data_IF_111796758039
#
_entry.id   IF_111796758039
#
_cell.length_a   1.000
_cell.length_b   1.000
_cell.length_c   1.000
_cell.angle_alpha   90.00
_cell.angle_beta   90.00
_cell.angle_gamma   90.00
#
_symmetry.space_group_name_H-M   'P 1'
#
loop_
_entity.id
_entity.type
_entity.pdbx_description
1 polymer ?
#
# COMPACT_ATOMS: atom_id res chain seq x y z
N UNK A 1 -10.78 11.54 17.08
CA UNK A 1 -12.20 11.79 16.45
C UNK A 1 -12.46 13.11 17.21
N UNK A 2 -12.44 14.15 16.01
CA UNK A 2 -13.49 15.61 16.22
C UNK A 2 -14.61 15.44 15.91
N UNK A 3 -14.89 15.46 16.65
CA UNK A 3 -16.79 15.37 16.33
C UNK A 3 -17.51 16.63 15.83
N UNK A 4 -16.56 18.25 16.07
CA UNK A 4 -17.81 18.89 15.95
C UNK A 4 -17.26 19.68 14.22
N UNK A 5 -15.73 18.75 14.54
CA UNK A 5 -15.09 19.35 12.58
C UNK A 5 -15.74 18.44 11.79
N UNK A 6 -15.83 17.33 12.01
CA UNK A 6 -16.98 15.96 11.20
C UNK A 6 -18.28 16.23 10.91
N UNK A 7 -19.30 17.09 12.26
CA UNK A 7 -20.09 17.90 11.97
C UNK A 7 -20.40 18.52 10.80
N UNK A 8 -19.06 19.66 10.73
CA UNK A 8 -18.85 20.74 9.85
C UNK A 8 -18.65 20.10 8.86
N UNK A 9 -18.18 19.66 8.64
CA UNK A 9 -17.05 18.93 7.45
C UNK A 9 -19.11 18.49 7.01
N UNK A 10 -19.01 17.24 7.43
CA UNK A 10 -20.46 16.82 6.85
C UNK A 10 -21.56 17.33 6.23
N UNK A 11 -21.80 18.29 6.97
CA UNK A 11 -22.91 19.68 6.43
C UNK A 11 -22.39 20.22 5.21
N UNK A 12 -21.08 20.72 5.46
CA UNK A 12 -20.76 21.67 4.52
C UNK A 12 -20.78 20.86 2.86
N UNK A 13 -20.55 19.45 2.94
CA UNK A 13 -20.84 18.68 1.99
C UNK A 13 -22.26 18.38 1.14
N UNK A 14 -23.32 18.29 2.29
CA UNK A 14 -24.43 17.89 1.71
C UNK A 14 -24.59 18.98 1.30
N UNK A 15 -24.62 20.60 2.21
CA UNK A 15 -25.23 22.07 1.42
C UNK A 15 -24.67 22.31 -0.31
N UNK A 16 -23.66 21.28 -0.15
CA UNK A 16 -23.20 21.97 -1.70
C UNK A 16 -23.75 20.63 -2.94
N UNK A 17 -24.21 20.04 -2.03
CA UNK A 17 -24.76 19.02 -3.47
C UNK A 17 -26.15 19.19 -3.73
N UNK A 18 -26.68 19.15 -4.98
CA UNK A 18 -28.08 19.34 -5.70
C UNK A 18 -28.72 18.02 -5.75
N UNK A 19 -30.44 17.53 -5.28
CA UNK A 19 -30.50 16.12 -5.66
C UNK A 19 -30.93 15.72 -6.75
N UNK A 20 -30.33 16.70 -7.56
CA UNK A 20 -29.92 16.31 -9.13
C UNK A 20 -28.81 15.97 -10.04
N UNK A 21 -27.65 15.86 -8.73
CA UNK A 21 -26.39 15.47 -8.94
C UNK A 21 -26.12 14.14 -8.26
N UNK A 22 -27.60 13.77 -7.74
CA UNK A 22 -27.43 12.13 -7.16
C UNK A 22 -29.15 11.14 -7.92
N UNK A 23 -29.48 11.67 -8.69
CA UNK A 23 -30.49 11.04 -9.37
C UNK A 23 -31.67 11.47 -8.44
N UNK A 24 -31.50 12.29 -7.20
CA UNK A 24 -32.95 12.71 -6.62
C UNK A 24 -33.86 13.47 -7.15
N UNK A 25 -35.10 13.36 -7.46
CA UNK A 25 -35.98 14.33 -7.84
C UNK A 25 -35.96 15.80 -7.27
N UNK A 26 -35.57 17.09 -7.66
CA UNK A 26 -36.04 18.45 -6.66
C UNK A 26 -37.50 18.63 -6.53
N UNK A 27 -38.43 17.94 -5.50
CA UNK A 27 -39.23 18.15 -4.74
C UNK A 27 -39.68 19.75 -4.82
N UNK A 28 -40.99 20.06 -5.00
CA UNK A 28 -41.60 21.54 -4.39
C UNK A 28 -41.47 22.41 -3.57
N UNK A 29 -40.52 23.54 -3.65
CA UNK A 29 -40.64 24.17 -2.54
C UNK A 29 -39.54 23.90 -1.50
N UNK A 30 -38.11 24.06 -1.94
CA UNK A 30 -36.79 23.80 -0.78
C UNK A 30 -36.73 24.57 -0.08
N UNK A 31 -36.69 24.95 1.36
CA UNK A 31 -36.41 26.00 2.08
C UNK A 31 -34.53 26.15 2.47
N UNK A 32 -34.42 24.41 2.94
CA UNK A 32 -32.81 24.22 2.59
C UNK A 32 -31.90 24.15 1.40
N UNK A 33 -30.92 25.05 1.38
CA UNK A 33 -29.77 24.63 0.14
C UNK A 33 -29.28 22.99 0.48
N UNK A 34 -28.96 22.62 -1.02
CA UNK A 34 -28.26 21.30 -1.09
C UNK A 34 -29.42 20.20 -0.66
N UNK A 35 -28.85 18.94 -0.72
CA UNK A 35 -29.41 17.70 -0.18
C UNK A 35 -29.84 17.88 1.55
N UNK A 36 -31.18 17.19 1.72
CA UNK A 36 -31.73 17.44 2.76
C UNK A 36 -30.85 15.82 4.07
N UNK A 37 -31.35 15.76 4.60
CA UNK A 37 -30.38 14.92 5.61
C UNK A 37 -30.95 13.22 5.86
N UNK A 38 -32.00 13.34 5.58
CA UNK A 38 -32.63 12.08 5.17
C UNK A 38 -32.17 11.74 3.87
N UNK A 39 -32.07 12.58 2.76
CA UNK A 39 -31.84 12.05 1.49
C UNK A 39 -30.52 11.58 0.96
N UNK A 40 -29.19 12.26 2.35
CA UNK A 40 -27.87 11.58 2.86
C UNK A 40 -28.12 10.54 2.93
N UNK A 41 -28.98 10.32 4.41
CA UNK A 41 -29.21 8.79 4.33
C UNK A 41 -29.71 7.85 4.01
N UNK A 42 -30.78 7.81 3.24
CA UNK A 42 -31.15 6.68 2.01
C UNK A 42 -30.22 6.94 1.05
N UNK A 43 -29.42 7.66 0.78
CA UNK A 43 -28.20 7.40 -0.51
C UNK A 43 -26.97 6.60 0.40
N UNK A 44 -26.69 6.86 1.90
CA UNK A 44 -25.86 6.27 2.45
C UNK A 44 -26.37 4.88 3.22
N UNK A 45 -27.70 4.41 3.06
CA UNK A 45 -28.26 3.52 3.25
C UNK A 45 -28.23 3.57 5.39
N UNK A 46 -28.09 4.63 5.65
CA UNK A 46 -27.76 4.99 7.13
C UNK A 46 -29.63 5.23 7.42
N UNK A 47 -29.54 4.82 9.24
CA UNK A 47 -30.91 5.29 9.34
C UNK A 47 -30.83 7.15 9.21
N UNK A 48 -31.98 8.22 9.35
CA UNK A 48 -32.25 9.68 9.40
C UNK A 48 -31.58 9.71 10.86
N UNK A 49 -31.66 9.37 11.74
CA UNK A 49 -31.51 9.89 13.06
C UNK A 49 -30.07 9.43 13.05
N UNK A 50 -29.33 8.42 12.62
CA UNK A 50 -27.89 8.19 13.41
C UNK A 50 -27.06 9.87 12.32
N UNK A 51 -27.81 10.29 10.72
CA UNK A 51 -26.67 10.86 10.10
C UNK A 51 -27.22 12.39 11.05
N UNK A 52 -28.23 12.80 11.23
CA UNK A 52 -28.62 13.80 12.40
C UNK A 52 -27.53 13.90 13.26
N UNK A 53 -27.75 12.81 13.94
CA UNK A 53 -26.31 12.72 15.35
C UNK A 53 -25.68 12.87 14.73
N UNK A 54 -24.82 12.60 13.63
CA UNK A 54 -23.36 12.66 13.20
C UNK A 54 -23.45 14.73 12.95
N UNK A 55 -24.17 15.15 12.13
CA UNK A 55 -24.43 16.22 11.60
C UNK A 55 -24.15 17.44 12.74
N UNK A 56 -24.84 16.94 13.82
CA UNK A 56 -25.11 17.66 15.49
C UNK A 56 -23.69 16.99 16.57
N UNK A 57 -22.74 15.89 15.96
CA UNK A 57 -21.46 15.90 16.70
C UNK A 57 -21.96 15.03 18.05
N UNK A 58 -23.21 14.58 17.79
CA UNK A 58 -23.44 13.32 19.23
C UNK A 58 -23.68 12.27 18.75
N UNK A 59 -23.15 11.61 17.82
CA UNK A 59 -23.39 10.10 17.29
C UNK A 59 -21.73 9.81 18.20
N UNK A 60 -22.07 8.25 17.97
CA UNK A 60 -20.38 7.52 18.64
C UNK A 60 -19.73 6.98 17.23
N UNK A 61 -18.29 7.11 17.44
CA UNK A 61 -17.14 6.89 16.21
C UNK A 61 -18.59 6.23 15.58
N UNK A 62 -18.32 6.34 13.93
CA UNK A 62 -18.89 5.71 12.70
C UNK A 62 -17.67 5.08 12.30
N UNK A 63 -18.46 3.56 11.65
CA UNK A 63 -17.47 2.26 10.95
C UNK A 63 -16.86 3.11 9.77
N UNK A 64 -15.59 2.54 9.87
CA UNK A 64 -15.16 2.65 7.90
C UNK A 64 -16.50 2.54 7.14
N UNK A 65 -17.09 1.34 7.01
CA UNK A 65 -17.93 1.36 6.44
C UNK A 65 -19.48 2.10 5.97
N UNK A 66 -19.39 2.95 7.23
CA UNK A 66 -20.48 4.01 7.16
C UNK A 66 -19.95 4.51 6.41
N UNK A 67 -18.83 5.08 6.92
CA UNK A 67 -18.03 6.05 6.29
C UNK A 67 -17.45 6.43 4.60
N UNK A 68 -17.23 5.27 4.04
CA UNK A 68 -17.39 4.94 2.98
C UNK A 68 -18.39 4.91 2.42
N UNK A 69 -19.90 4.46 2.70
CA UNK A 69 -21.08 5.11 2.21
C UNK A 69 -21.75 6.50 2.25
N UNK A 70 -21.29 7.28 3.25
CA UNK A 70 -21.25 8.29 3.37
C UNK A 70 -20.56 9.51 2.66
N UNK A 71 -19.46 8.93 1.93
CA UNK A 71 -18.03 9.48 1.14
C UNK A 71 -18.91 9.40 -0.44
N UNK A 72 -19.64 7.82 -0.61
CA UNK A 72 -20.51 7.46 -1.88
C UNK A 72 -21.75 8.29 -2.35
N UNK A 73 -22.47 8.56 -0.99
CA UNK A 73 -23.48 9.01 -0.88
C UNK A 73 -23.01 10.57 -1.02
N UNK A 74 -22.51 11.20 -0.65
CA UNK A 74 -22.06 12.56 -0.61
C UNK A 74 -20.67 13.00 -2.04
N UNK A 75 -21.10 11.96 -2.62
CA UNK A 75 -19.75 12.39 -4.15
C UNK A 75 -18.23 12.64 -3.84
N UNK A 76 -18.20 12.80 -2.54
CA UNK A 76 -16.76 12.86 -2.20
C UNK A 76 -15.70 12.25 -3.07
N UNK A 77 -14.72 13.32 -3.20
CA UNK A 77 -13.31 12.85 -3.78
C UNK A 77 -12.60 12.16 -2.69
N UNK A 78 -11.36 11.33 -3.60
CA UNK A 78 -10.70 10.22 -2.75
C UNK A 78 -9.96 11.29 -2.16
N UNK A 79 -9.53 12.68 -1.48
CA UNK A 79 -9.18 13.42 -0.79
C UNK A 79 -9.78 13.66 0.47
N UNK A 80 -11.24 14.05 0.04
CA UNK A 80 -12.19 14.16 0.68
C UNK A 80 -12.83 13.26 1.45
N UNK A 81 -12.94 11.89 0.88
CA UNK A 81 -13.00 10.44 1.61
C UNK A 81 -12.06 10.51 2.78
N UNK A 82 -10.24 10.73 2.58
CA UNK A 82 -9.74 10.34 3.35
C UNK A 82 -9.81 11.73 4.84
N UNK A 83 -10.32 12.44 3.93
CA UNK A 83 -9.69 13.51 5.24
C UNK A 83 -11.65 13.24 6.09
N UNK A 84 -12.63 13.09 5.57
CA UNK A 84 -13.65 12.12 6.38
C UNK A 84 -13.10 11.39 7.30
N UNK A 85 -12.25 10.43 6.96
CA UNK A 85 -12.04 8.88 7.95
C UNK A 85 -11.02 9.53 9.09
N UNK A 86 -9.97 10.18 8.73
CA UNK A 86 -8.83 11.29 9.93
C UNK A 86 -9.99 12.09 10.91
N UNK A 87 -10.88 12.65 10.08
CA UNK A 87 -11.95 13.43 11.49
C UNK A 87 -12.84 12.64 12.41
N UNK A 88 -12.92 11.48 11.46
CA UNK A 88 -13.66 10.42 12.28
C UNK A 88 -12.62 9.38 13.00
N UNK A 89 -11.75 10.05 13.10
CA UNK A 89 -10.47 8.89 13.78
C UNK A 89 -10.30 7.23 12.70
N UNK A 90 -11.09 7.19 11.86
CA UNK A 90 -10.59 5.72 11.58
C UNK A 90 -10.00 5.61 10.56
N UNK A 91 -9.04 4.76 10.20
CA UNK A 91 -8.39 4.71 8.89
C UNK A 91 -9.59 4.72 7.37
N UNK A 92 -9.05 4.95 6.44
CA UNK A 92 -9.11 4.77 5.23
C UNK A 92 -9.95 3.39 4.67
N UNK A 93 -11.28 3.09 4.77
CA UNK A 93 -11.88 2.02 4.38
C UNK A 93 -11.74 2.17 2.63
N UNK A 94 -10.48 1.73 1.95
CA UNK A 94 -10.36 1.52 0.69
C UNK A 94 -11.17 0.76 -0.12
N UNK A 95 -12.72 0.49 -0.33
CA UNK A 95 -13.25 -0.03 -1.24
C UNK A 95 -13.21 -0.22 -2.78
N UNK A 96 -12.30 -0.92 -3.10
CA UNK A 96 -11.73 -0.92 -4.38
C UNK A 96 -10.20 -1.67 -3.73
N UNK A 97 -9.76 -1.34 -5.50
CA UNK A 97 -9.00 -2.12 -6.32
C UNK A 97 -7.66 -1.74 -5.98
N UNK A 98 -6.86 -2.06 -5.22
CA UNK A 98 -5.00 -1.41 -4.91
C UNK A 98 -4.83 -1.02 -6.50
N UNK A 99 -3.99 0.32 -6.19
CA UNK A 99 -3.84 0.97 -7.52
C UNK A 99 -2.35 0.40 -8.06
N UNK A 100 -1.79 -0.06 -8.81
CA UNK A 100 -0.90 -0.08 -9.66
C UNK A 100 -0.22 0.58 -10.26
N UNK A 101 -0.87 1.71 -10.74
CA UNK A 101 -0.10 2.90 -11.29
C UNK A 101 0.87 3.72 -10.77
N UNK A 102 2.21 3.90 -11.10
CA UNK A 102 3.26 4.58 -10.47
C UNK A 102 3.09 6.13 -10.93
N UNK A 103 2.87 7.04 -9.98
CA UNK A 103 2.97 8.48 -10.34
C UNK A 103 4.24 9.19 -11.23
N UNK A 104 4.11 9.20 -12.72
CA UNK A 104 5.20 10.40 -13.55
C UNK A 104 6.40 11.14 -12.50
N UNK A 105 6.35 11.55 -11.67
CA UNK A 105 7.23 12.13 -10.55
C UNK A 105 7.73 11.34 -9.25
N UNK A 106 7.49 10.14 -9.33
CA UNK A 106 8.21 9.25 -8.66
C UNK A 106 9.24 8.46 -9.42
N UNK A 107 8.79 8.14 -10.80
CA UNK A 107 9.60 7.69 -11.88
C UNK A 107 10.78 8.28 -12.00
N UNK A 108 10.54 9.63 -12.46
CA UNK A 108 11.20 10.75 -12.60
C UNK A 108 12.27 10.81 -11.50
N UNK A 109 12.13 10.71 -10.10
CA UNK A 109 12.61 10.24 -8.94
C UNK A 109 13.19 9.50 -8.38
N UNK A 110 13.40 8.14 -8.93
CA UNK A 110 14.01 6.87 -8.98
C UNK A 110 14.85 6.99 -10.18
N UNK A 111 15.14 8.26 -11.06
CA UNK A 111 16.36 8.00 -11.78
C UNK A 111 17.50 9.07 -11.51
N UNK A 112 16.94 9.66 -10.62
CA UNK A 112 17.69 11.05 -10.15
C UNK A 112 18.26 10.68 -8.52
N UNK A 113 17.99 9.57 -8.15
CA UNK A 113 18.93 9.41 -6.66
C UNK A 113 20.08 8.34 -7.21
N UNK A 114 21.22 9.20 -7.15
CA UNK A 114 22.59 8.89 -7.46
C UNK A 114 23.08 7.62 -6.35
N UNK A 115 23.75 6.74 -6.23
CA UNK A 115 24.09 5.67 -5.47
C UNK A 115 22.91 5.06 -4.25
N UNK A 116 21.96 5.44 -4.74
CA UNK A 116 20.51 4.85 -4.26
C UNK A 116 20.05 3.45 -4.81
N UNK A 117 20.04 2.28 -4.75
CA UNK A 117 18.81 1.64 -5.36
C UNK A 117 17.29 1.82 -4.58
N UNK A 118 16.37 1.73 -5.37
CA UNK A 118 15.30 2.20 -5.37
C UNK A 118 14.18 1.38 -6.28
N UNK A 119 12.76 1.24 -5.54
CA UNK A 119 12.22 0.48 -6.23
C UNK A 119 10.35 1.26 -5.41
N UNK A 120 9.52 1.02 -6.15
CA UNK A 120 7.66 1.07 -5.95
C UNK A 120 7.57 0.01 -5.73
N UNK A 121 6.52 -0.11 -4.83
CA UNK A 121 5.95 -1.57 -4.34
C UNK A 121 4.23 -0.85 -4.24
N UNK A 122 3.35 -2.03 -4.73
CA UNK A 122 2.20 -1.55 -4.63
C UNK A 122 1.82 -2.25 -2.97
N UNK A 123 0.81 -1.97 -2.45
CA UNK A 123 0.40 -2.52 -1.47
C UNK A 123 0.07 -4.10 -1.16
N UNK A 124 0.06 -4.84 -2.28
CA UNK A 124 -0.08 -6.20 -2.81
C UNK A 124 1.35 -7.16 -2.61
N UNK A 125 2.84 -5.72 -2.57
CA UNK A 125 4.02 -6.68 -2.39
C UNK A 125 4.65 -6.70 -3.86
N UNK A 126 3.73 -6.21 -5.06
CA UNK A 126 4.10 -6.27 -6.44
C UNK A 126 5.19 -5.23 -6.71
N UNK A 127 6.32 -5.52 -7.41
CA UNK A 127 7.21 -4.63 -7.46
C UNK A 127 6.83 -3.53 -8.77
N UNK A 128 5.95 -2.19 -8.50
CA UNK A 128 5.83 -1.44 -9.78
C UNK A 128 6.57 -0.92 -11.10
N UNK A 129 8.20 -0.41 -10.18
CA UNK A 129 9.35 0.29 -10.89
C UNK A 129 10.51 0.25 -9.42
N UNK A 130 11.09 0.29 -10.62
CA UNK A 130 12.85 0.23 -9.68
C UNK A 130 13.22 1.21 -10.78
N UNK A 131 14.71 1.34 -10.34
CA UNK A 131 15.72 1.90 -10.94
C UNK A 131 17.36 0.97 -11.31
N UNK A 132 18.26 1.38 -12.03
CA UNK A 132 19.11 0.34 -12.48
C UNK A 132 20.15 -0.50 -11.37
N UNK A 133 20.16 0.61 -9.81
CA UNK A 133 20.66 0.06 -9.05
C UNK A 133 19.84 -1.23 -8.35
N UNK A 134 18.78 -1.02 -7.76
CA UNK A 134 17.61 -1.75 -7.42
C UNK A 134 17.64 -3.06 -8.43
N UNK A 135 17.67 -2.79 -9.30
CA UNK A 135 17.83 -4.38 -10.23
C UNK A 135 19.49 -4.73 -10.40
N UNK A 136 20.40 -3.93 -10.42
CA UNK A 136 21.70 -4.84 -10.25
C UNK A 136 21.64 -5.50 -8.80
N UNK A 137 21.41 -4.81 -7.42
CA UNK A 137 21.45 -5.15 -6.03
C UNK A 137 20.30 -6.26 -5.74
N UNK A 138 19.23 -6.41 -6.44
CA UNK A 138 18.40 -7.75 -6.49
C UNK A 138 18.22 -8.44 -6.95
N UNK A 139 17.81 -8.14 -8.11
CA UNK A 139 17.70 -8.73 -9.76
C UNK A 139 16.93 -8.16 -10.85
N UNK A 140 17.19 -8.29 -12.09
CA UNK A 140 16.47 -8.05 -13.42
C UNK A 140 15.29 -8.39 -13.75
N UNK A 141 14.43 -7.18 -12.62
CA UNK A 141 12.58 -7.52 -12.70
C UNK A 141 12.31 -6.79 -14.03
N UNK A 142 13.18 -6.45 -15.19
CA UNK A 142 12.52 -6.31 -16.33
C UNK A 142 12.57 -7.97 -17.31
N UNK A 143 13.08 -8.94 -16.75
CA UNK A 143 12.87 -10.05 -17.35
C UNK A 143 12.17 -11.03 -16.80
N UNK A 144 10.99 -10.34 -15.57
CA UNK A 144 10.34 -11.64 -15.10
C UNK A 144 8.84 -11.32 -15.49
N UNK A 145 8.06 -11.99 -15.55
CA UNK A 145 6.60 -11.66 -15.62
C UNK A 145 6.32 -11.00 -14.87
N UNK A 146 5.03 -10.34 -14.78
CA UNK A 146 4.44 -9.70 -13.57
C UNK A 146 4.43 -10.19 -12.69
N UNK A 147 3.61 -11.21 -12.43
CA UNK A 147 2.97 -12.15 -11.25
C UNK A 147 4.06 -12.66 -10.66
N UNK A 148 5.66 -12.88 -11.41
CA UNK A 148 7.26 -13.39 -10.41
C UNK A 148 7.56 -11.89 -9.51
N UNK A 149 6.89 -10.70 -10.38
CA UNK A 149 7.77 -9.76 -9.19
C UNK A 149 6.96 -9.08 -8.32
N UNK A 150 6.03 -10.18 -7.68
CA UNK A 150 5.60 -10.41 -6.07
C UNK A 150 6.42 -10.69 -5.69
N UNK A 151 7.16 -10.06 -4.11
CA UNK A 151 7.81 -10.14 -3.42
C UNK A 151 7.30 -11.16 -2.33
N UNK A 152 5.82 -10.94 -2.03
CA UNK A 152 5.49 -12.10 -0.84
C UNK A 152 5.58 -13.20 -1.42
N UNK A 153 5.25 -13.51 -2.78
CA UNK A 153 5.68 -15.27 -3.08
C UNK A 153 6.77 -15.12 -3.45
N UNK A 154 7.33 -14.53 -3.46
CA UNK A 154 8.93 -15.19 -3.47
C UNK A 154 9.64 -15.30 -2.33
N UNK A 155 9.40 -14.54 -0.89
CA UNK A 155 9.83 -15.07 0.02
C UNK A 155 9.01 -16.58 0.86
N UNK A 156 7.68 -16.75 0.24
CA UNK A 156 7.07 -18.00 0.63
C UNK A 156 6.98 -19.13 -0.55
N UNK A 157 6.93 -18.78 -1.72
CA UNK A 157 6.50 -19.91 -2.52
C UNK A 157 7.76 -20.11 -3.36
N UNK A 158 8.97 -18.89 -3.97
CA UNK A 158 10.01 -19.22 -4.68
C UNK A 158 11.27 -20.44 -3.57
N UNK A 159 11.32 -19.42 -2.38
CA UNK A 159 12.44 -20.20 -1.39
C UNK A 159 12.21 -21.52 -0.74
N UNK A 160 11.09 -22.04 -1.01
CA UNK A 160 10.68 -23.41 -1.15
C UNK A 160 11.23 -24.53 -2.29
N UNK A 161 11.63 -23.91 -3.41
CA UNK A 161 11.65 -24.22 -4.71
C UNK A 161 12.96 -24.93 -5.08
N UNK A 162 14.06 -23.55 -4.73
CA UNK A 162 15.73 -23.13 -4.68
C UNK A 162 16.29 -23.49 -3.33
N UNK A 163 15.77 -23.83 -2.59
CA UNK A 163 16.82 -23.16 -1.15
C UNK A 163 17.57 -22.35 -0.98
N UNK A 164 17.62 -21.15 -1.80
CA UNK A 164 18.34 -20.04 -1.89
C UNK A 164 17.54 -19.12 -1.03
N UNK A 165 17.84 -17.87 -0.08
CA UNK A 165 16.93 -16.88 0.41
C UNK A 165 16.85 -15.86 -0.57
N UNK A 166 15.53 -14.96 -0.37
CA UNK A 166 15.37 -14.16 -1.36
C UNK A 166 16.60 -13.29 -1.49
N UNK A 167 16.96 -13.04 -3.13
CA UNK A 167 17.47 -11.85 -3.00
C UNK A 167 18.93 -12.21 -2.26
N UNK A 168 19.48 -13.63 -1.44
CA UNK A 168 20.07 -13.85 -0.76
C UNK A 168 19.98 -13.40 0.59
N UNK A 169 19.15 -13.04 0.80
CA UNK A 169 18.53 -11.76 2.04
C UNK A 169 19.17 -12.75 3.09
N UNK A 170 20.39 -12.26 4.40
CA UNK A 170 20.61 -13.12 5.78
C UNK A 170 19.46 -13.12 6.27
N UNK A 171 18.53 -12.14 6.37
CA UNK A 171 17.45 -12.34 7.42
C UNK A 171 15.62 -12.75 6.66
N UNK A 172 15.77 -13.21 6.34
CA UNK A 172 13.89 -13.35 5.28
C UNK A 172 12.95 -13.58 6.25
N UNK A 173 13.40 -14.28 7.26
CA UNK A 173 12.57 -14.18 8.54
C UNK A 173 11.67 -13.15 8.75
N UNK A 174 12.75 -11.76 9.14
CA UNK A 174 12.06 -10.71 9.60
C UNK A 174 11.15 -9.94 8.32
N UNK A 175 11.30 -10.30 7.35
CA UNK A 175 10.51 -9.80 5.74
C UNK A 175 9.32 -10.63 5.67
N UNK A 176 9.54 -12.10 5.97
CA UNK A 176 8.36 -13.16 5.80
C UNK A 176 7.41 -12.71 7.18
N UNK A 177 7.54 -12.10 8.14
CA UNK A 177 6.29 -11.15 9.48
C UNK A 177 6.15 -10.14 8.95
N UNK A 178 6.79 -9.22 8.20
CA UNK A 178 6.44 -7.88 7.91
C UNK A 178 5.40 -8.06 6.50
N UNK A 179 5.55 -9.20 6.02
CA UNK A 179 4.60 -9.20 4.62
C UNK A 179 3.57 -10.21 5.38
N UNK A 180 3.46 -10.67 6.27
CA UNK A 180 1.90 -11.35 6.91
C UNK A 180 1.39 -10.18 7.36
N UNK A 181 2.31 -9.56 8.50
CA UNK A 181 1.26 -8.25 9.14
C UNK A 181 1.20 -7.39 7.77
N UNK A 182 1.71 -6.80 6.96
CA UNK A 182 0.92 -5.82 5.85
C UNK A 182 0.10 -6.21 4.91
N UNK A 183 0.11 -7.77 4.65
CA UNK A 183 -1.49 -8.74 4.09
C UNK A 183 -2.44 -8.16 5.05
N UNK A 184 -2.60 -8.71 6.50
CA UNK A 184 -3.66 -8.73 7.10
C UNK A 184 -4.20 -7.19 7.25
N UNK A 185 -3.28 -5.80 7.23
CA UNK A 185 -3.86 -4.78 6.74
C UNK A 185 -4.33 -4.07 5.58
N UNK A 186 -3.89 -5.26 4.48
CA UNK A 186 -4.10 -4.63 3.04
C UNK A 186 -5.37 -5.16 2.73
N UNK A 187 -5.62 -6.54 2.90
CA UNK A 187 -6.66 -7.07 3.34
C UNK A 187 -7.71 -6.24 4.05
N UNK A 188 -7.77 -5.99 4.82
CA UNK A 188 -8.05 -5.15 5.78
C UNK A 188 -9.04 -3.42 5.11
N UNK A 189 -7.83 -2.94 4.39
CA UNK A 189 -8.31 -1.94 3.32
C UNK A 189 -8.98 -2.19 2.41
N UNK A 190 -8.54 -2.98 0.86
CA UNK A 190 -9.04 -3.55 0.06
C UNK A 190 -9.92 -4.80 0.20
N UNK A 191 -10.69 -5.44 1.24
CA UNK A 191 -11.43 -6.52 1.48
C UNK A 191 -11.90 -7.83 0.39
N UNK A 192 -12.56 -6.40 -1.06
CA UNK A 192 -13.05 -7.24 -2.17
C UNK A 192 -12.11 -7.13 -3.60
N UNK A 193 -10.80 -7.01 -2.83
CA UNK A 193 -10.33 -6.95 -4.18
C UNK A 193 -9.54 -8.26 -4.60
N UNK A 194 -10.28 -8.61 -6.20
CA UNK A 194 -9.19 -10.44 -6.25
C UNK A 194 -7.55 -10.82 -6.08
N UNK A 195 -6.83 -9.47 -6.40
CA UNK A 195 -5.60 -9.79 -6.77
C UNK A 195 -5.30 -9.69 -5.01
N UNK A 196 -5.31 -9.04 -3.75
CA UNK A 196 -4.96 -9.14 -2.19
C UNK A 196 -5.71 -10.52 -1.97
N UNK A 197 -6.85 -10.79 -2.69
CA UNK A 197 -7.29 -12.53 -1.87
C UNK A 197 -6.88 -13.25 -2.36
N UNK A 198 -6.45 -13.23 -3.98
CA UNK A 198 -5.66 -14.47 -5.06
C UNK A 198 -4.24 -15.04 -3.90
N UNK A 199 -3.74 -13.62 -3.78
CA UNK A 199 -2.24 -13.40 -3.17
C UNK A 199 -2.27 -14.27 -1.87
N UNK A 200 -3.03 -14.02 -1.12
CA UNK A 200 -3.28 -14.72 0.48
C UNK A 200 -4.07 -16.11 0.16
N UNK A 201 -4.56 -16.07 -0.48
CA UNK A 201 -5.06 -18.10 -0.60
C UNK A 201 -3.83 -18.81 -1.57
N UNK A 202 -2.93 -18.19 -2.53
CA UNK A 202 -2.33 -18.46 -3.30
C UNK A 202 -0.64 -18.95 -2.09
N UNK A 203 -0.74 -17.93 -1.00
CA UNK A 203 0.47 -18.08 -0.11
C UNK A 203 0.16 -18.99 1.02
N UNK A 204 -1.22 -19.01 1.54
CA UNK A 204 -2.17 -19.97 2.43
C UNK A 204 -1.77 -21.40 1.46
N UNK A 205 -1.95 -21.61 0.53
CA UNK A 205 -1.93 -23.09 0.32
C UNK A 205 -0.62 -23.24 -0.21
N UNK A 206 0.35 -22.62 -1.03
CA UNK A 206 1.71 -22.53 -1.22
C UNK A 206 3.03 -23.02 -0.23
N UNK A 207 2.39 -22.26 0.57
CA UNK A 207 3.33 -22.22 2.47
C UNK A 207 2.77 -22.16 3.54
N UNK A 208 2.85 -24.08 4.21
CA UNK A 208 2.92 -23.98 5.22
C UNK A 208 3.47 -23.38 6.64
N UNK A 209 4.28 -22.66 6.04
CA UNK A 209 4.94 -21.70 7.27
C UNK A 209 3.90 -19.96 6.80
N UNK A 210 3.46 -19.69 6.08
CA UNK A 210 2.93 -18.45 5.80
C UNK A 210 1.23 -18.87 6.72
N UNK A 211 0.63 -20.27 6.07
CA UNK A 211 -0.46 -20.37 7.04
C UNK A 211 0.18 -20.09 8.28
N UNK A 212 0.68 -21.12 9.23
CA UNK A 212 0.54 -20.59 10.13
C UNK A 212 1.40 -19.19 10.78
N UNK A 213 1.76 -18.74 10.44
CA UNK A 213 1.87 -17.26 10.44
C UNK A 213 0.45 -16.45 10.55
N UNK A 214 0.01 -16.31 9.73
CA UNK A 214 -1.55 -16.13 9.01
C UNK A 214 -1.95 -16.17 10.07
N UNK A 215 -2.36 -17.09 10.97
CA UNK A 215 -3.17 -17.59 11.79
C UNK A 215 -2.58 -17.26 13.09
N UNK A 216 -1.42 -16.76 12.99
CA UNK A 216 -1.10 -16.59 14.37
C UNK A 216 -1.53 -14.87 14.70
N UNK A 217 -1.39 -14.13 13.69
CA UNK A 217 -1.90 -12.74 13.46
C UNK A 217 -1.10 -12.11 14.88
N UNK A 218 0.09 -12.52 14.56
CA UNK A 218 0.97 -11.86 15.14
C UNK A 218 1.38 -9.85 14.60
N UNK A 219 1.27 -8.80 15.70
CA UNK A 219 1.23 -7.86 14.38
C UNK A 219 2.39 -6.59 15.21
N UNK A 220 3.68 -7.50 15.61
CA UNK A 220 4.93 -7.08 15.90
C UNK A 220 5.90 -7.68 15.31
N UNK A 221 5.63 -6.96 13.60
CA UNK A 221 6.78 -6.83 12.91
C UNK A 221 7.28 -5.37 13.13
N UNK A 222 8.59 -5.09 13.59
CA UNK A 222 9.26 -4.10 13.94
C UNK A 222 10.45 -3.82 12.06
N UNK A 223 9.70 -3.37 11.10
CA UNK A 223 10.41 -3.64 9.85
C UNK A 223 12.17 -3.22 10.14
N UNK A 224 12.80 -4.11 9.14
CA UNK A 224 14.31 -3.98 9.51
C UNK A 224 14.59 -2.85 8.81
N UNK A 225 15.59 -2.04 9.74
CA UNK A 225 16.25 -0.95 9.03
C UNK A 225 17.58 -0.83 8.37
N UNK A 226 17.78 -2.29 8.73
CA UNK A 226 19.12 -2.72 7.75
C UNK A 226 18.94 -4.16 7.12
N UNK A 227 19.70 -4.31 6.12
CA UNK A 227 18.79 -5.56 4.74
C UNK A 227 20.58 -5.53 4.57
N UNK A 228 21.00 -7.34 4.84
CA UNK A 228 22.19 -8.02 4.09
C UNK A 228 21.75 -9.00 3.32
N UNK A 229 22.25 -8.48 2.05
CA UNK A 229 22.52 -9.01 0.86
C UNK A 229 23.67 -10.13 0.98
N UNK A 230 23.37 -11.16 -0.03
CA UNK A 230 24.58 -11.91 -0.47
C UNK A 230 24.70 -12.33 -1.61
N UNK A 231 25.61 -10.80 -2.13
CA UNK A 231 25.63 -10.50 -4.06
C UNK A 231 26.70 -11.46 -4.54
N UNK A 232 26.14 -12.56 -5.69
CA UNK A 232 26.96 -12.74 -6.23
C UNK A 232 28.86 -12.48 -6.76
N UNK A 233 28.51 -11.35 -7.17
CA UNK A 233 29.42 -10.13 -7.62
C UNK A 233 30.32 -9.71 -6.89
N UNK A 234 29.53 -9.31 -5.52
CA UNK A 234 30.73 -7.99 -4.65
C UNK A 234 30.62 -9.04 -3.48
N UNK A 235 30.00 -10.36 -3.12
CA UNK A 235 29.72 -10.92 -1.66
C UNK A 235 28.90 -9.61 -0.69
N UNK A 236 28.91 -9.87 0.84
CA UNK A 236 28.14 -9.50 1.18
C UNK A 236 28.05 -7.91 1.51
N UNK A 237 26.90 -7.38 1.27
CA UNK A 237 26.74 -5.78 1.26
C UNK A 237 25.20 -5.71 2.16
N UNK A 238 25.52 -5.20 2.91
CA UNK A 238 24.47 -4.15 4.20
C UNK A 238 24.44 -3.07 3.43
N UNK A 239 22.84 -3.36 3.83
CA UNK A 239 22.10 -1.39 3.32
C UNK A 239 21.27 -1.52 4.11
N UNK A 240 21.03 0.24 4.72
CA UNK A 240 19.97 0.82 5.43
C UNK A 240 18.67 0.81 4.34
N UNK A 241 17.53 0.52 5.01
CA UNK A 241 16.15 0.33 4.58
C UNK A 241 15.24 1.31 4.81
N UNK A 242 14.74 2.07 4.05
CA UNK A 242 13.87 3.02 4.24
C UNK A 242 12.98 3.30 3.22
N UNK A 243 11.58 2.76 4.20
CA UNK A 243 10.24 2.75 3.61
C UNK A 243 9.64 4.03 3.65
N UNK A 244 9.06 4.12 2.45
CA UNK A 244 8.34 5.84 2.35
C UNK A 244 6.51 5.42 1.60
N UNK A 245 5.96 5.59 2.74
CA UNK A 245 4.16 5.59 2.26
C UNK A 245 4.37 6.65 1.21
N UNK A 246 3.54 6.00 -0.01
CA UNK A 246 2.87 7.23 -1.44
C UNK A 246 1.48 6.98 -0.71
N UNK A 247 1.15 7.94 -0.11
CA UNK A 247 -0.79 7.93 0.64
C UNK A 247 -1.37 7.43 -0.11
N UNK A 248 -1.33 8.47 -1.33
CA UNK A 248 -2.54 8.53 -2.20
C UNK A 248 -2.85 7.66 -3.14
N UNK A 249 -1.59 6.53 -3.28
CA UNK A 249 -1.85 5.37 -4.30
C UNK A 249 -1.82 4.25 -3.28
N UNK A 250 -1.46 4.41 -1.69
CA UNK A 250 -0.85 3.19 -1.31
C UNK A 250 0.17 1.99 -1.59
N UNK A 251 1.14 3.24 -2.18
CA UNK A 251 2.37 2.03 -2.66
C UNK A 251 3.62 2.56 -1.50
N UNK A 252 4.69 2.05 -1.83
CA UNK A 252 5.75 2.15 -0.95
C UNK A 252 6.96 2.22 -1.95
N UNK A 253 7.98 3.28 -1.54
CA UNK A 253 8.72 3.89 -2.34
C UNK A 253 9.94 3.12 -1.10
N UNK A 254 10.60 2.06 -1.39
CA UNK A 254 11.82 1.58 -1.18
C UNK A 254 13.11 2.02 -1.19
N UNK A 255 14.09 2.31 -0.28
CA UNK A 255 15.36 3.04 -0.92
C UNK A 255 16.32 2.10 0.13
N UNK A 256 16.99 1.80 -0.79
CA UNK A 256 18.50 1.42 -0.09
C UNK A 256 19.64 1.89 -0.29
N UNK A 257 19.96 2.31 0.97
CA UNK A 257 21.64 3.08 0.93
C UNK A 257 22.58 2.35 1.50
N UNK A 258 23.88 2.85 1.45
CA UNK A 258 25.06 2.48 2.76
C UNK A 258 25.81 3.25 2.77
N UNK A 259 26.13 3.48 4.10
CA UNK A 259 27.04 4.56 4.96
C UNK A 259 28.20 5.29 3.89
N UNK A 260 28.07 6.66 3.62
CA UNK A 260 29.29 6.79 2.89
C UNK A 260 30.45 6.68 3.50
N UNK A 261 31.68 6.60 1.91
CA UNK A 261 32.73 6.08 2.41
C UNK A 261 33.19 4.12 3.11
N UNK A 262 31.68 3.92 3.44
CA UNK A 262 31.76 2.58 3.90
C UNK A 262 32.21 1.14 2.62
N UNK A 263 32.83 0.24 3.15
CA UNK A 263 32.60 -1.12 2.73
C UNK A 263 31.93 -1.23 1.04
N UNK A 264 30.29 -0.98 1.96
CA UNK A 264 29.16 -1.36 1.12
C UNK A 264 29.17 -0.21 0.22
N UNK A 265 29.00 0.86 0.82
CA UNK A 265 28.89 1.65 -0.49
C UNK A 265 29.86 1.87 -1.84
N UNK A 266 31.33 1.39 -1.71
CA UNK A 266 32.12 0.98 -2.38
C UNK A 266 31.44 -0.39 -3.57
N UNK A 267 30.82 -1.06 -3.04
CA UNK A 267 30.13 -2.62 -3.13
C UNK A 267 29.26 -1.77 -4.37
N UNK A 268 28.13 -1.13 -3.60
CA UNK A 268 26.94 -0.23 -4.16
C UNK A 268 27.27 0.03 -5.51
N UNK A 269 28.34 1.48 -5.55
CA UNK A 269 28.92 1.83 -6.29
C UNK A 269 29.65 0.84 -7.74
N UNK A 270 30.06 -0.36 -7.37
CA UNK A 270 30.48 -1.30 -8.18
C UNK A 270 29.12 -2.04 -8.83
N UNK A 271 28.15 -2.11 -8.15
CA UNK A 271 27.22 -2.66 -8.90
C UNK A 271 26.35 -1.33 -9.87
N UNK A 272 26.92 -0.15 -9.38
CA UNK A 272 25.88 0.59 -10.36
C UNK A 272 27.13 0.83 -11.72
N UNK A 273 28.32 -0.13 -11.75
CA UNK A 273 29.45 0.27 -13.22
C UNK A 273 28.72 -1.16 -13.82
N UNK A 274 28.79 -2.13 -13.08
CA UNK A 274 28.51 -3.55 -13.94
C UNK A 274 26.91 -3.37 -14.16
N UNK A 275 25.43 -2.66 -13.81
CA UNK A 275 24.51 -3.20 -13.97
C UNK A 275 23.57 -4.47 -13.61
N UNK A 276 22.63 -4.49 -14.54
CA UNK A 276 21.85 -5.73 -14.10
C UNK A 276 22.66 -6.82 -15.53
N UNK A 277 22.96 -6.37 -16.62
CA UNK A 277 23.14 -7.25 -17.81
C UNK A 277 24.68 -8.38 -17.60
N UNK A 278 25.22 -7.90 -16.81
CA UNK A 278 26.90 -8.76 -16.69
C UNK A 278 26.82 -9.10 -15.92
N UNK A 279 26.05 -9.67 -14.90
CA UNK A 279 25.88 -10.73 -13.53
C UNK A 279 25.46 -11.87 -14.38
N UNK A 280 24.76 -12.18 -15.47
CA UNK A 280 24.87 -13.38 -15.54
C UNK A 280 25.85 -14.21 -16.70
N UNK A 281 27.00 -13.89 -16.89
CA UNK A 281 27.79 -14.36 -17.35
C UNK A 281 29.01 -15.33 -17.21
N UNK A 282 28.49 -15.90 -15.66
CA UNK A 282 29.42 -16.12 -15.71
C UNK A 282 29.34 -18.27 -14.84
N UNK A 283 28.11 -18.41 -15.24
CA UNK A 283 27.22 -19.65 -16.34
C UNK A 283 27.52 -20.59 -17.68
N UNK A 284 28.53 -20.37 -18.32
CA UNK A 284 29.18 -21.52 -18.83
C UNK A 284 30.28 -22.06 -18.99
N UNK A 285 31.18 -22.73 -18.47
CA UNK A 285 32.36 -23.36 -18.76
C UNK A 285 31.85 -25.08 -18.15
#
# INVERSE_FOLDING_TARGET
>A
MDKHELAAFLRSRRERLRPEDVGMPSGPRRRTPGLRREEVAVLAHISTEYYVRLEQARAPRPSGEVLASIAVALRLTDAQADHLHVLAGVAPARTGVHRRDVRPSVLTLLERLPATAGFVMSAAFEVLAWNELAAALMEDFATLEPDERNLARRAFLDGHSTGTPLFGLEDVASFRHHVVMELHATLGRYPSDPAVRGLIHDLREGSAEFARLWEQHDVQARPALTKTFRHPAVGLVTVDCDTLTLADRDQHLVLYTAAPGSRDAESMQLLAVLGPNQLHSTRTS
#
